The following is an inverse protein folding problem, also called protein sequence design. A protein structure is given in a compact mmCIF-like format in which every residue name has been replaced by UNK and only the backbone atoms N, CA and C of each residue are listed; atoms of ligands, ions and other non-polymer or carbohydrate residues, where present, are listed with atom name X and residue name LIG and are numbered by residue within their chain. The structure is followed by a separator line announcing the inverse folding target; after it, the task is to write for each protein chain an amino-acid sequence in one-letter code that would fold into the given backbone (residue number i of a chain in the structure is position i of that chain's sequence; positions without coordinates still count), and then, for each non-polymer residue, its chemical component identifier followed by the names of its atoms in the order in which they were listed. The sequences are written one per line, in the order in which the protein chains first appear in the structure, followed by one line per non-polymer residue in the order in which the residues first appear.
data_IF_553882138941
#
_entry.id   IF_553882138941
#
_cell.length_a   1.000
_cell.length_b   1.000
_cell.length_c   1.000
_cell.angle_alpha   90.00
_cell.angle_beta   90.00
_cell.angle_gamma   90.00
#
_symmetry.space_group_name_H-M   'P 1'
#
loop_
_entity.id
_entity.type
_entity.pdbx_description
1 polymer ?
#
# COMPACT_ATOMS: atom_id res chain seq x y z
N UNK A 1 -7.18 41.43 3.98
CA UNK A 1 -7.07 40.95 2.55
C UNK A 1 -8.14 39.61 3.22
N UNK A 2 -8.82 38.99 2.39
CA UNK A 2 -9.82 38.30 2.66
C UNK A 2 -9.53 36.32 2.35
N UNK A 3 -10.15 35.38 3.10
CA UNK A 3 -9.17 34.22 2.68
C UNK A 3 -10.43 33.46 1.52
N UNK A 4 -10.23 32.80 0.64
CA UNK A 4 -10.71 31.89 -0.40
C UNK A 4 -11.50 31.40 0.53
N UNK A 5 -13.08 30.89 0.30
CA UNK A 5 -13.82 29.64 0.80
C UNK A 5 -13.64 28.64 -0.02
N UNK A 6 -13.74 27.20 0.38
CA UNK A 6 -13.77 26.07 0.06
C UNK A 6 -13.76 25.82 -1.72
N UNK A 7 -15.12 26.59 -1.56
CA UNK A 7 -15.81 26.68 -3.35
C UNK A 7 -15.03 27.72 -4.18
N UNK A 8 -14.35 28.72 -3.63
CA UNK A 8 -13.33 29.19 -4.24
C UNK A 8 -12.17 28.78 -4.39
N UNK A 9 -11.83 27.93 -3.68
CA UNK A 9 -10.54 27.12 -4.28
C UNK A 9 -11.02 25.94 -5.19
N UNK A 10 -11.58 25.62 -4.99
CA UNK A 10 -12.45 24.47 -5.93
C UNK A 10 -12.66 25.06 -7.22
N UNK A 11 -13.52 26.56 -7.39
CA UNK A 11 -13.23 27.39 -8.47
C UNK A 11 -11.28 27.38 -9.17
N UNK A 12 -10.77 27.71 -7.98
CA UNK A 12 -9.51 28.22 -8.90
C UNK A 12 -9.16 26.87 -9.29
N UNK A 13 -9.09 25.77 -8.46
CA UNK A 13 -8.88 23.98 -8.88
C UNK A 13 -9.45 23.78 -10.32
N UNK A 14 -10.85 23.98 -10.60
CA UNK A 14 -11.58 23.53 -11.70
C UNK A 14 -11.36 24.67 -12.79
N UNK A 15 -11.12 25.74 -12.97
CA UNK A 15 -11.45 26.89 -14.12
C UNK A 15 -10.21 28.01 -13.90
N UNK A 16 -9.55 28.16 -12.89
CA UNK A 16 -8.39 29.08 -13.07
C UNK A 16 -6.92 28.45 -13.02
N UNK A 17 -6.88 27.55 -12.65
CA UNK A 17 -5.37 26.77 -11.77
C UNK A 17 -4.50 26.65 -13.30
N UNK A 18 -3.53 27.32 -13.63
CA UNK A 18 -2.61 26.93 -14.75
C UNK A 18 -2.29 25.68 -14.38
N UNK A 19 -1.91 25.33 -16.27
CA UNK A 19 -1.08 24.15 -16.31
C UNK A 19 0.11 23.88 -15.91
N UNK A 20 0.62 23.54 -14.51
CA UNK A 20 2.49 23.58 -14.45
C UNK A 20 2.86 22.51 -14.99
N UNK A 21 4.35 22.56 -15.10
CA UNK A 21 5.36 21.19 -15.64
C UNK A 21 6.25 21.34 -14.59
N UNK A 22 7.04 20.23 -14.17
CA UNK A 22 8.05 19.81 -13.09
C UNK A 22 9.39 20.54 -13.87
N UNK A 23 10.05 20.95 -13.26
CA UNK A 23 11.53 21.73 -13.48
C UNK A 23 11.86 20.13 -14.05
N UNK A 24 13.28 20.50 -14.65
CA UNK A 24 14.14 19.24 -14.72
C UNK A 24 14.82 19.00 -13.56
N UNK A 25 15.13 19.81 -12.64
CA UNK A 25 15.70 19.35 -11.26
C UNK A 25 14.57 18.64 -10.54
N UNK A 26 13.44 18.63 -10.52
CA UNK A 26 12.00 18.27 -9.96
C UNK A 26 12.12 16.56 -10.41
N UNK A 27 12.31 16.68 -11.97
CA UNK A 27 11.72 15.72 -12.77
C UNK A 27 13.13 14.48 -12.48
N UNK A 28 14.32 14.79 -12.04
CA UNK A 28 16.11 14.26 -12.07
C UNK A 28 15.64 13.48 -10.72
N UNK A 29 15.23 14.33 -9.52
CA UNK A 29 14.68 13.99 -8.30
C UNK A 29 14.19 12.77 -8.67
N UNK A 30 12.94 13.05 -8.69
CA UNK A 30 12.09 11.74 -8.83
C UNK A 30 12.27 10.60 -9.49
N UNK A 31 13.00 10.57 -11.03
CA UNK A 31 13.75 9.56 -11.19
C UNK A 31 14.31 8.76 -10.65
N UNK A 32 15.41 9.59 -10.31
CA UNK A 32 16.84 8.77 -9.22
C UNK A 32 16.19 8.57 -8.10
N UNK A 33 15.46 8.90 -7.57
CA UNK A 33 15.01 8.12 -5.92
C UNK A 33 13.78 7.01 -6.25
N UNK A 34 13.24 6.68 -7.66
CA UNK A 34 12.44 5.40 -7.85
C UNK A 34 12.72 4.82 -8.41
N UNK A 35 14.00 5.08 -9.03
CA UNK A 35 15.23 4.21 -9.93
C UNK A 35 16.07 3.04 -9.05
N UNK A 36 16.20 3.56 -8.05
CA UNK A 36 16.89 2.54 -6.99
C UNK A 36 16.69 1.39 -7.33
N UNK A 37 17.55 0.34 -7.06
CA UNK A 37 17.20 -1.25 -7.62
C UNK A 37 16.38 -1.70 -6.09
N UNK A 38 14.93 -1.16 -6.30
CA UNK A 38 13.78 -1.66 -6.19
C UNK A 38 13.08 -3.06 -6.14
N UNK A 39 12.91 -4.20 -5.25
CA UNK A 39 12.99 -5.52 -6.23
C UNK A 39 11.47 -6.17 -5.54
N UNK A 40 11.04 -4.84 -5.08
CA UNK A 40 9.60 -5.24 -4.16
C UNK A 40 8.48 -4.19 -4.63
N UNK A 41 7.40 -4.02 -4.69
CA UNK A 41 6.38 -3.16 -4.83
C UNK A 41 6.62 -2.36 -4.05
N UNK A 42 5.92 -2.87 -2.75
CA UNK A 42 5.89 -1.91 -1.33
C UNK A 42 6.89 -0.96 -1.09
N UNK A 43 8.08 -1.44 -1.71
CA UNK A 43 9.32 -0.73 -1.13
C UNK A 43 9.34 0.72 -2.14
N UNK A 44 8.56 0.35 -3.54
CA UNK A 44 8.56 1.24 -4.68
C UNK A 44 7.35 2.31 -4.26
N UNK A 45 6.36 1.75 -3.50
CA UNK A 45 5.18 2.44 -3.30
C UNK A 45 5.67 3.11 -1.92
N UNK A 46 6.38 3.03 -1.08
CA UNK A 46 6.73 3.59 0.24
C UNK A 46 7.49 5.02 -0.67
N UNK A 47 9.03 4.60 -0.97
CA UNK A 47 9.83 5.43 -1.59
C UNK A 47 9.38 6.85 -2.48
N UNK A 48 7.78 6.31 -2.90
CA UNK A 48 7.16 6.97 -3.85
C UNK A 48 6.62 8.32 -3.29
N UNK A 49 5.95 7.28 -1.93
CA UNK A 49 5.48 8.35 -1.25
C UNK A 49 6.74 9.62 -0.46
N UNK A 50 7.81 9.34 -0.16
CA UNK A 50 9.02 10.13 0.38
C UNK A 50 9.09 10.65 -0.19
N UNK A 51 8.60 10.39 -1.91
CA UNK A 51 9.57 11.74 -2.87
C UNK A 51 8.58 12.36 -2.75
N UNK A 52 7.30 11.82 -2.62
CA UNK A 52 5.76 13.37 -3.18
C UNK A 52 5.80 14.37 -2.25
N UNK A 53 6.34 13.52 -0.86
CA UNK A 53 6.42 14.21 0.45
C UNK A 53 7.72 15.11 -0.05
N UNK A 54 8.70 15.31 0.11
CA UNK A 54 10.28 15.97 -0.17
C UNK A 54 9.64 16.81 -1.39
N UNK A 55 8.93 16.72 -2.46
CA UNK A 55 8.80 17.32 -3.59
C UNK A 55 7.92 18.82 -3.00
N UNK A 56 6.97 18.07 -2.76
CA UNK A 56 5.51 18.54 -2.35
C UNK A 56 5.83 19.23 -0.88
N UNK A 57 6.44 19.40 0.26
CA UNK A 57 6.75 19.47 1.51
C UNK A 57 5.15 19.44 2.09
N UNK A 58 4.46 18.51 2.43
CA UNK A 58 3.29 17.90 2.76
C UNK A 58 3.66 16.99 3.31
N UNK A 59 2.15 16.57 3.70
CA UNK A 59 2.13 14.68 4.21
C UNK A 59 1.90 13.84 3.48
N UNK A 60 2.32 13.43 2.81
CA UNK A 60 2.56 12.22 1.71
C UNK A 60 1.82 10.82 2.05
N UNK A 61 1.03 10.03 1.77
CA UNK A 61 0.49 8.93 1.50
C UNK A 61 0.26 7.96 0.53
N UNK A 62 1.00 6.55 0.62
CA UNK A 62 0.72 5.67 -0.47
C UNK A 62 -0.12 4.52 -0.21
N UNK A 63 -0.83 3.92 -0.77
CA UNK A 63 -1.45 2.85 -0.18
C UNK A 63 -0.76 1.79 -1.42
N UNK A 64 -0.21 0.18 -1.10
CA UNK A 64 0.07 -0.91 -1.84
C UNK A 64 -1.28 -1.44 -2.58
N UNK A 65 -0.67 -2.10 -3.61
CA UNK A 65 -1.82 -3.26 -4.39
C UNK A 65 -2.73 -3.93 -3.67
N UNK A 66 -4.06 -3.77 -3.37
CA UNK A 66 -5.12 -5.18 -2.80
C UNK A 66 -4.75 -5.94 -3.84
N UNK A 67 -4.11 -7.25 -3.59
CA UNK A 67 -3.87 -8.49 -3.76
C UNK A 67 -4.97 -9.95 -3.80
N UNK A 68 -6.00 -9.17 -3.98
CA UNK A 68 -6.86 -9.79 -3.25
C UNK A 68 -7.55 -11.33 -4.85
N UNK A 69 -7.38 -10.45 -5.84
CA UNK A 69 -7.33 -11.47 -7.02
C UNK A 69 -6.21 -12.36 -7.39
N UNK A 70 -5.13 -12.13 -6.63
CA UNK A 70 -3.56 -12.76 -6.92
C UNK A 70 -3.74 -14.54 -7.06
N UNK A 71 -3.21 -15.14 -6.67
CA UNK A 71 -2.96 -16.65 -6.64
C UNK A 71 -2.16 -16.97 -5.95
N UNK A 72 -1.99 -18.31 -4.84
CA UNK A 72 -1.24 -18.42 -3.87
C UNK A 72 -0.45 -19.44 -5.14
N UNK A 73 0.99 -18.90 -5.03
CA UNK A 73 1.89 -19.67 -5.60
C UNK A 73 2.81 -20.79 -5.02
N UNK A 74 2.84 -20.57 -3.91
CA UNK A 74 3.28 -21.29 -2.87
C UNK A 74 3.44 -21.53 -1.75
N UNK A 75 3.63 -22.11 -0.51
CA UNK A 75 3.71 -21.88 1.21
C UNK A 75 4.74 -23.13 1.37
N UNK A 76 5.57 -22.71 2.07
CA UNK A 76 6.78 -23.20 2.38
C UNK A 76 6.99 -23.62 3.50
N UNK A 77 6.93 -24.34 4.67
CA UNK A 77 7.24 -24.45 6.05
C UNK A 77 8.77 -24.99 6.26
N UNK A 78 9.75 -24.14 7.00
CA UNK A 78 11.02 -24.40 7.55
C UNK A 78 11.01 -24.43 8.45
N UNK A 79 12.07 -25.54 9.45
CA UNK A 79 12.37 -25.75 11.03
C UNK A 79 13.18 -24.67 10.99
N UNK A 80 13.16 -23.23 11.79
CA UNK A 80 14.67 -22.39 12.23
C UNK A 80 15.20 -23.08 13.48
N UNK A 81 14.15 -23.39 14.39
CA UNK A 81 14.84 -23.96 15.81
C UNK A 81 13.77 -25.70 16.12
N UNK A 82 14.20 -25.96 17.35
CA UNK A 82 13.04 -27.14 17.89
C UNK A 82 11.93 -27.23 18.04
N UNK A 83 11.34 -25.84 18.65
CA UNK A 83 10.14 -24.94 18.82
C UNK A 83 9.77 -24.05 17.82
N UNK A 84 10.10 -23.73 16.98
CA UNK A 84 10.19 -22.79 15.21
C UNK A 84 10.17 -23.05 14.32
N UNK A 85 9.25 -22.45 14.06
CA UNK A 85 8.93 -23.14 12.00
C UNK A 85 9.01 -21.73 11.30
N UNK A 86 9.73 -21.31 10.59
CA UNK A 86 9.13 -20.15 9.46
C UNK A 86 8.04 -20.71 8.16
N UNK A 87 7.20 -20.01 8.56
CA UNK A 87 5.91 -20.40 7.23
C UNK A 87 6.85 -18.93 6.17
N UNK A 88 6.75 -19.38 4.70
CA UNK A 88 6.72 -18.49 3.83
C UNK A 88 5.42 -18.39 3.08
N UNK A 89 4.70 -17.46 2.30
CA UNK A 89 4.23 -17.64 1.62
C UNK A 89 4.60 -16.51 0.55
N UNK A 90 3.99 -17.16 -0.81
CA UNK A 90 4.68 -16.69 -2.16
C UNK A 90 3.43 -16.87 -2.90
N UNK A 91 3.03 -15.22 -3.65
CA UNK A 91 2.28 -15.36 -4.72
C UNK A 91 2.61 -15.33 -6.31
N UNK A 92 1.78 -15.79 -7.06
CA UNK A 92 2.39 -15.36 -8.50
C UNK A 92 2.53 -13.77 -8.75
N UNK A 93 2.20 -12.78 -8.23
CA UNK A 93 2.30 -11.42 -7.74
C UNK A 93 3.53 -10.98 -8.06
N UNK A 94 4.86 -11.82 -7.47
CA UNK A 94 6.16 -12.26 -6.25
C UNK A 94 6.03 -11.84 -5.66
N UNK A 95 4.69 -11.38 -4.72
CA UNK A 95 4.61 -11.11 -2.99
C UNK A 95 5.49 -12.62 -2.39
N UNK A 96 6.30 -11.68 -1.10
CA UNK A 96 6.92 -12.81 -0.37
C UNK A 96 6.18 -12.35 1.46
N UNK A 97 5.95 -12.50 1.97
CA UNK A 97 5.02 -12.58 3.00
C UNK A 97 6.16 -13.75 4.04
N UNK A 98 6.95 -13.73 5.18
CA UNK A 98 6.95 -14.83 6.35
C UNK A 98 6.53 -14.39 7.67
N UNK A 99 6.36 -15.53 8.50
CA UNK A 99 5.95 -15.21 9.74
C UNK A 99 6.49 -16.38 10.41
N UNK A 100 6.81 -16.06 11.96
CA UNK A 100 7.56 -17.42 12.78
C UNK A 100 6.72 -17.89 13.36
N UNK A 101 6.42 -19.31 13.72
CA UNK A 101 5.56 -19.86 14.48
C UNK A 101 5.86 -20.44 15.64
N UNK A 102 5.34 -20.62 17.03
CA UNK A 102 6.19 -21.79 17.83
C UNK A 102 5.35 -23.61 17.54
N UNK A 103 6.01 -24.16 17.59
CA UNK A 103 5.71 -25.60 17.53
C UNK A 103 5.60 -26.15 18.73
N UNK A 104 4.59 -27.02 18.98
CA UNK A 104 5.49 -27.73 20.25
C UNK A 104 5.83 -29.36 19.95
N UNK A 105 5.96 -29.79 18.90
CA UNK A 105 6.09 -31.08 18.79
C UNK A 105 7.44 -31.34 18.09
N UNK A 106 8.36 -32.07 18.23
CA UNK A 106 9.66 -32.24 17.68
C UNK A 106 9.75 -33.48 16.72
N UNK A 107 9.33 -32.43 15.13
CA UNK A 107 8.83 -32.99 14.22
C UNK A 107 9.96 -32.92 13.29
N UNK A 108 10.31 -34.83 12.56
CA UNK A 108 11.10 -34.60 11.26
C UNK A 108 11.35 -33.94 10.19
N UNK A 109 12.08 -33.21 9.95
CA UNK A 109 11.74 -32.45 8.91
C UNK A 109 11.23 -32.94 7.27
N UNK A 110 11.36 -33.93 7.52
CA UNK A 110 10.64 -34.70 6.29
C UNK A 110 8.96 -34.71 6.14
N UNK A 111 8.63 -34.27 7.37
CA UNK A 111 7.11 -34.50 7.49
C UNK A 111 7.09 -32.69 7.29
N UNK A 112 7.35 -31.83 7.32
CA UNK A 112 7.32 -30.71 7.07
C UNK A 112 7.29 -29.81 5.59
N UNK A 113 8.38 -31.12 4.90
CA UNK A 113 8.39 -31.31 3.35
C UNK A 113 7.28 -31.60 3.07
N UNK A 114 6.25 -32.74 3.45
CA UNK A 114 5.06 -33.09 3.13
C UNK A 114 3.94 -32.09 3.43
N UNK A 115 3.82 -31.87 4.68
CA UNK A 115 3.24 -30.61 4.48
C UNK A 115 2.78 -29.39 4.19
N UNK A 116 4.02 -29.03 3.53
CA UNK A 116 4.17 -28.03 2.27
C UNK A 116 3.72 -28.66 1.01
N UNK A 117 4.12 -29.90 0.75
CA UNK A 117 3.16 -30.40 -0.60
C UNK A 117 1.59 -30.43 -0.17
N UNK A 118 0.78 -30.92 0.97
CA UNK A 118 -0.06 -30.88 0.93
C UNK A 118 -1.00 -29.55 1.09
N UNK A 119 -0.45 -28.73 1.59
CA UNK A 119 -0.87 -27.05 1.73
C UNK A 119 -0.90 -26.83 0.18
N UNK A 120 0.12 -27.17 -0.59
CA UNK A 120 0.50 -26.40 -2.08
C UNK A 120 -0.46 -27.47 -2.92
N UNK A 121 -0.90 -28.83 -2.68
CA UNK A 121 -1.99 -29.49 -3.75
C UNK A 121 -3.37 -28.65 -3.58
N UNK A 122 -3.61 -27.70 -1.92
CA UNK A 122 -4.83 -27.19 -1.74
C UNK A 122 -5.16 -25.85 -2.41
N UNK A 123 -3.71 -25.44 -2.31
CA UNK A 123 -4.27 -23.56 -2.53
C UNK A 123 -3.40 -22.90 -3.53
N UNK A 124 -2.26 -23.76 -3.99
CA UNK A 124 -1.34 -23.15 -4.99
C UNK A 124 -2.35 -23.07 -6.42
N UNK A 125 -2.56 -21.82 -6.68
CA UNK A 125 -3.39 -21.55 -7.81
C UNK A 125 -4.41 -20.75 -7.56
N UNK A 126 -5.20 -21.35 -5.81
CA UNK A 126 -6.14 -20.40 -5.69
C UNK A 126 -6.46 -18.76 -5.35
N UNK A 127 -7.34 -18.29 -5.91
CA UNK A 127 -7.16 -16.66 -5.54
C UNK A 127 -6.94 -16.54 -4.35
N UNK A 128 -7.04 -15.72 -3.65
CA UNK A 128 -6.60 -15.27 -2.12
C UNK A 128 -8.03 -15.04 -1.32
N UNK A 129 -8.83 -14.15 -2.20
CA UNK A 129 -9.98 -14.60 -1.35
C UNK A 129 -11.02 -15.58 -1.44
N UNK A 130 -10.90 -16.51 -2.06
CA UNK A 130 -11.34 -17.97 -2.04
C UNK A 130 -10.44 -19.14 -1.28
N UNK A 131 -9.57 -18.33 -0.51
CA UNK A 131 -8.49 -19.25 0.27
C UNK A 131 -9.61 -19.61 1.53
N UNK A 132 -10.30 -20.69 2.12
CA UNK A 132 -10.17 -21.15 3.29
C UNK A 132 -9.69 -21.50 4.08
N UNK A 133 -8.90 -21.23 5.05
CA UNK A 133 -7.91 -21.89 5.79
C UNK A 133 -8.16 -23.36 6.53
N UNK A 134 -9.56 -23.29 6.76
CA UNK A 134 -10.19 -23.50 7.85
C UNK A 134 -10.62 -25.53 7.60
N UNK A 135 -10.67 -24.93 6.06
CA UNK A 135 -10.89 -26.47 5.45
C UNK A 135 -9.58 -27.94 5.31
N UNK A 136 -8.62 -26.99 5.81
CA UNK A 136 -7.37 -27.89 5.62
C UNK A 136 -7.34 -28.62 7.36
N UNK A 137 -7.98 -27.99 8.07
CA UNK A 137 -7.55 -28.26 9.44
C UNK A 137 -7.58 -29.67 9.29
N UNK A 138 -8.61 -30.22 8.86
CA UNK A 138 -9.21 -31.92 8.94
C UNK A 138 -8.26 -32.52 8.25
N UNK A 139 -7.88 -32.15 6.94
CA UNK A 139 -6.78 -33.00 6.11
C UNK A 139 -5.56 -32.71 6.80
N UNK A 140 -5.39 -31.91 7.12
CA UNK A 140 -3.71 -32.18 8.19
C UNK A 140 -3.56 -33.15 9.73
N UNK A 141 -4.90 -32.83 10.41
CA UNK A 141 -4.73 -33.63 11.75
C UNK A 141 -5.27 -35.02 10.80
N UNK A 142 -5.75 -35.46 9.98
CA UNK A 142 -5.84 -36.98 9.59
C UNK A 142 -4.37 -37.76 8.97
N UNK A 143 -3.69 -37.22 8.12
CA UNK A 143 -2.44 -36.76 7.52
C UNK A 143 -1.07 -36.87 7.97
N UNK A 144 -1.24 -36.67 9.18
CA UNK A 144 0.18 -35.90 10.18
C UNK A 144 -0.23 -36.28 11.42
N UNK A 145 0.42 -37.10 12.67
CA UNK A 145 0.54 -37.13 13.69
C UNK A 145 1.28 -35.73 14.42
N UNK A 146 0.48 -34.75 14.40
CA UNK A 146 0.80 -33.16 14.42
C UNK A 146 0.20 -32.84 16.02
N UNK A 147 0.40 -32.19 17.25
CA UNK A 147 -0.24 -31.91 17.64
C UNK A 147 -1.18 -30.79 17.51
N UNK A 148 -2.21 -31.15 17.87
CA UNK A 148 -3.96 -29.62 17.34
C UNK A 148 -2.83 -28.15 17.93
N UNK A 149 -2.46 -28.09 18.86
CA UNK A 149 -2.08 -26.97 18.98
C UNK A 149 -1.11 -25.96 17.80
N UNK A 150 -0.38 -27.41 17.48
CA UNK A 150 0.85 -27.02 16.43
C UNK A 150 -0.08 -26.53 15.11
N UNK A 151 -1.23 -27.53 14.60
CA UNK A 151 -1.72 -27.26 13.79
C UNK A 151 -2.91 -26.07 13.71
N UNK A 152 -3.02 -25.75 14.78
CA UNK A 152 -3.88 -23.97 14.88
C UNK A 152 -2.84 -22.99 14.69
N UNK A 153 -1.56 -23.53 15.05
CA UNK A 153 -0.58 -22.52 15.00
C UNK A 153 0.04 -22.37 13.26
N UNK A 154 0.00 -23.47 13.06
CA UNK A 154 0.17 -23.65 11.91
C UNK A 154 -0.55 -22.62 10.78
N UNK A 155 -2.15 -23.00 10.67
CA UNK A 155 -2.74 -22.63 9.97
C UNK A 155 -2.87 -20.48 10.18
N UNK A 156 -2.58 -20.61 11.91
CA UNK A 156 -3.05 -18.89 12.25
C UNK A 156 -2.12 -18.65 11.69
N UNK A 157 -0.67 -18.94 11.53
CA UNK A 157 0.75 -18.21 10.46
C UNK A 157 0.30 -18.36 9.26
N UNK A 158 -0.32 -19.31 8.54
CA UNK A 158 -0.70 -18.80 6.89
C UNK A 158 -1.51 -17.94 7.04
N UNK A 159 -2.80 -17.65 8.21
CA UNK A 159 -4.34 -16.87 7.79
C UNK A 159 -3.46 -15.34 8.16
N UNK A 160 -2.38 -15.81 8.65
CA UNK A 160 -1.91 -14.01 8.86
C UNK A 160 -1.05 -13.85 8.04
N UNK A 161 0.01 -14.39 6.96
CA UNK A 161 0.56 -14.36 5.97
C UNK A 161 -0.28 -13.94 5.40
N UNK A 162 -1.84 -14.69 4.78
CA UNK A 162 -2.47 -14.30 4.10
C UNK A 162 -3.31 -12.93 4.19
N UNK A 163 -3.78 -12.44 5.52
CA UNK A 163 -4.11 -11.29 5.81
C UNK A 163 -3.69 -10.10 5.25
N UNK A 164 -1.81 -10.55 5.78
CA UNK A 164 -0.80 -9.04 5.32
C UNK A 164 -0.43 -8.90 4.11
N UNK A 165 -0.70 -10.89 2.90
CA UNK A 165 -0.91 -10.09 1.61
C UNK A 165 -2.17 -9.15 0.62
N UNK A 166 -3.29 -9.62 1.56
CA UNK A 166 -5.12 -9.09 0.81
C UNK A 166 -4.61 -7.59 1.66
N UNK A 167 -4.16 -7.67 2.71
CA UNK A 167 -4.50 -6.52 3.25
C UNK A 167 -3.46 -5.49 2.78
N UNK A 168 -3.94 -3.96 2.77
CA UNK A 168 -3.20 -2.95 1.80
C UNK A 168 -2.05 -2.59 2.88
N UNK A 169 -0.91 -2.13 2.69
CA UNK A 169 -0.05 -1.66 3.60
C UNK A 169 -0.07 -0.07 3.47
N UNK A 170 -0.42 0.82 4.00
CA UNK A 170 -0.15 2.51 4.18
C UNK A 170 1.25 2.75 4.49
N UNK A 171 1.93 3.86 3.56
CA UNK A 171 2.72 4.28 3.82
C UNK A 171 2.72 5.81 4.28
N UNK A 172 3.32 6.50 5.29
CA UNK A 172 2.82 7.71 5.64
C UNK A 172 4.10 8.52 5.93
N UNK A 173 4.34 9.37 5.15
CA UNK A 173 5.50 10.38 4.58
C UNK A 173 5.51 12.08 5.14
N UNK A 174 6.43 12.48 5.81
CA UNK A 174 6.33 13.71 6.08
C UNK A 174 5.55 14.44 6.57
N UNK A 175 5.14 13.71 8.17
CA UNK A 175 3.98 13.52 8.90
C UNK A 175 3.93 14.97 9.50
N UNK A 176 5.31 15.66 10.20
CA UNK A 176 5.29 16.74 10.63
C UNK A 176 5.48 17.93 9.89
N UNK A 177 5.24 17.64 8.18
CA UNK A 177 5.68 18.80 7.50
C UNK A 177 4.15 19.56 7.44
N UNK A 178 3.21 18.75 8.06
CA UNK A 178 1.51 19.86 8.31
C UNK A 178 1.86 21.09 9.53
N UNK A 179 2.49 20.68 10.24
CA UNK A 179 2.66 21.78 11.61
C UNK A 179 3.72 22.92 11.32
N UNK A 180 4.33 22.84 9.65
CA UNK A 180 4.75 24.19 9.53
C UNK A 180 3.39 24.98 9.00
N UNK A 181 2.64 24.61 8.74
CA UNK A 181 1.40 25.82 8.53
C UNK A 181 0.92 26.76 10.02
N UNK A 182 0.63 27.78 9.77
CA UNK A 182 -0.40 28.32 10.67
C UNK A 182 -1.35 27.76 11.56
N UNK A 183 -2.38 27.21 10.66
CA UNK A 183 -3.93 26.24 10.80
C UNK A 183 -3.41 25.33 11.42
N UNK A 184 -2.70 24.65 11.45
CA UNK A 184 -2.16 23.45 12.76
C UNK A 184 -1.40 23.89 14.04
N UNK A 185 -0.61 24.95 14.15
CA UNK A 185 -0.31 25.99 15.14
C UNK A 185 -1.20 25.46 17.01
N UNK A 186 -2.63 24.97 16.31
CA UNK A 186 -3.82 25.04 17.54
C UNK A 186 -3.66 23.40 17.52
N UNK A 187 -3.27 23.31 19.45
CA UNK A 187 -2.96 22.15 19.65
C UNK A 187 -4.26 21.01 19.82
N UNK A 188 -5.43 21.60 19.63
CA UNK A 188 -6.51 20.65 19.71
C UNK A 188 -6.37 19.53 17.93
N UNK A 189 -6.13 20.70 16.80
CA UNK A 189 -6.00 20.51 15.62
C UNK A 189 -5.60 19.82 15.14
N UNK A 190 -3.86 19.70 15.99
CA UNK A 190 -2.69 18.94 15.53
C UNK A 190 -2.92 17.70 16.35
N UNK A 191 -3.54 17.16 17.44
CA UNK A 191 -3.62 16.50 17.89
C UNK A 191 -5.20 15.25 16.85
N UNK A 192 -5.91 15.70 16.77
CA UNK A 192 -7.07 15.72 15.96
C UNK A 192 -6.56 14.95 14.03
N UNK A 193 -5.50 15.59 13.54
CA UNK A 193 -4.75 15.09 12.67
C UNK A 193 -3.95 13.87 12.85
N UNK A 194 -3.30 14.32 14.08
CA UNK A 194 -2.28 13.20 14.31
C UNK A 194 -3.32 11.63 14.22
N UNK A 195 -4.30 12.30 15.11
CA UNK A 195 -4.84 10.83 15.36
C UNK A 195 -5.33 9.85 14.06
N UNK A 196 -6.15 11.00 13.15
CA UNK A 196 -6.46 10.32 11.62
C UNK A 196 -4.96 9.69 11.41
N UNK A 197 -3.71 9.97 10.88
CA UNK A 197 -2.80 9.84 10.27
C UNK A 197 -2.03 8.18 11.12
N UNK A 198 -2.70 8.57 12.70
CA UNK A 198 -2.12 7.16 13.42
C UNK A 198 -3.41 5.62 13.11
N UNK A 199 -3.90 6.19 12.79
CA UNK A 199 -5.46 5.10 12.05
C UNK A 199 -5.24 4.37 11.11
N UNK A 200 -5.02 3.09 10.37
CA UNK A 200 -4.54 2.55 9.44
C UNK A 200 -6.05 2.03 8.41
N UNK A 201 -6.84 2.56 9.27
CA UNK A 201 -8.36 2.17 8.18
C UNK A 201 -8.67 3.12 7.97
N UNK A 202 -8.54 4.26 8.90
CA UNK A 202 -9.08 5.67 8.34
C UNK A 202 -7.94 6.14 7.04
N UNK A 203 -7.14 5.70 7.08
CA UNK A 203 -6.09 6.11 6.12
C UNK A 203 -6.82 5.38 4.85
N UNK A 204 -6.76 4.30 4.58
CA UNK A 204 -7.22 3.03 3.92
C UNK A 204 -8.79 3.55 3.29
N UNK A 205 -9.32 4.10 4.06
CA UNK A 205 -10.75 5.05 3.79
C UNK A 205 -10.49 5.66 2.86
N UNK A 206 -9.83 7.07 3.21
CA UNK A 206 -9.42 8.47 2.35
C UNK A 206 -9.00 8.17 0.91
N UNK A 207 -8.11 6.82 1.31
CA UNK A 207 -7.23 6.43 -0.60
C UNK A 207 -8.02 5.89 -1.15
N UNK A 208 -8.48 4.49 -0.52
CA UNK A 208 -9.76 3.63 -1.72
C UNK A 208 -10.40 4.83 -1.98
N UNK A 209 -11.34 5.48 -1.62
CA UNK A 209 -12.54 6.26 -2.32
C UNK A 209 -12.04 6.88 -3.34
N UNK A 210 -10.58 6.85 -3.75
CA UNK A 210 -10.06 7.03 -5.21
C UNK A 210 -10.17 6.41 -6.55
N UNK A 211 -10.05 5.18 -5.99
CA UNK A 211 -10.24 4.09 -6.72
C UNK A 211 -11.38 3.89 -8.03
N UNK A 212 -12.43 4.72 -7.27
CA UNK A 212 -13.41 4.60 -8.48
C UNK A 212 -13.30 4.77 -9.73
N UNK A 213 -12.89 6.26 -9.69
CA UNK A 213 -12.40 6.88 -10.79
C UNK A 213 -10.44 6.95 -11.29
N UNK A 214 -9.69 7.09 -12.48
CA UNK A 214 -8.47 6.74 -12.88
C UNK A 214 -8.44 8.34 -12.92
N UNK A 215 -7.44 8.50 -12.27
CA UNK A 215 -6.62 10.41 -12.28
C UNK A 215 -6.16 10.34 -11.39
N UNK A 216 -6.44 11.95 -11.16
CA UNK A 216 -5.90 12.86 -9.81
C UNK A 216 -7.47 13.38 -9.48
N UNK A 217 -7.68 13.12 -7.91
CA UNK A 217 -8.71 13.58 -7.40
C UNK A 217 -8.41 14.09 -6.46
N UNK A 218 -9.33 15.53 -6.45
CA UNK A 218 -8.95 16.77 -5.12
C UNK A 218 -10.24 16.81 -4.60
N UNK A 219 -9.85 17.15 -3.37
CA UNK A 219 -10.43 17.19 -2.49
C UNK A 219 -10.27 18.47 -1.30
N UNK A 220 -11.31 19.28 -0.83
CA UNK A 220 -10.85 20.72 -0.89
C UNK A 220 -11.50 20.49 0.64
N UNK A 221 -11.21 20.80 1.80
CA UNK A 221 -11.69 21.49 3.20
C UNK A 221 -13.38 20.27 3.34
N UNK A 222 -14.78 21.19 3.56
CA UNK A 222 -15.76 20.08 3.80
C UNK A 222 -15.70 19.37 2.37
N UNK A 223 -15.46 18.72 1.66
CA UNK A 223 -15.36 17.74 0.53
C UNK A 223 -15.27 16.56 1.14
N UNK A 224 -14.12 16.70 2.04
CA UNK A 224 -13.66 15.30 3.18
C UNK A 224 -14.68 15.07 3.82
N UNK A 225 -14.82 14.15 3.95
CA UNK A 225 -15.90 13.20 4.68
C UNK A 225 -15.90 12.91 6.39
N UNK A 226 -14.08 12.72 6.16
CA UNK A 226 -13.87 12.75 7.80
C UNK A 226 -13.59 14.07 8.36
N UNK A 227 -14.13 14.46 9.55
CA UNK A 227 -14.23 15.95 10.18
C UNK A 227 -13.08 16.53 10.37
N UNK A 228 -11.92 15.76 11.10
CA UNK A 228 -10.47 16.02 11.93
C UNK A 228 -9.89 16.65 10.24
N UNK A 229 -10.50 16.63 9.33
CA UNK A 229 -9.27 16.93 7.82
C UNK A 229 -10.70 18.11 7.34
N UNK A 230 -11.74 18.04 7.62
CA UNK A 230 -12.17 19.47 7.02
C UNK A 230 -11.57 20.70 6.80
N UNK A 231 -10.43 20.92 7.41
CA UNK A 231 -9.66 21.98 7.29
C UNK A 231 -8.20 21.82 6.12
N UNK A 232 -8.27 20.95 5.68
CA UNK A 232 -7.20 19.99 4.27
C UNK A 232 -8.20 20.14 2.99
N UNK A 233 -6.76 19.78 2.19
CA UNK A 233 -7.15 19.38 0.97
C UNK A 233 -5.92 18.22 0.67
N UNK A 234 -6.93 17.13 0.17
CA UNK A 234 -6.52 16.06 0.45
C UNK A 234 -6.29 15.69 -1.59
N UNK A 235 -5.23 15.34 -2.49
CA UNK A 235 -4.85 15.13 -3.38
C UNK A 235 -4.32 13.74 -3.90
N UNK A 236 -5.44 12.82 -4.25
CA UNK A 236 -4.53 11.68 -4.78
C UNK A 236 -4.52 11.42 -6.42
N UNK A 237 -3.71 10.41 -6.65
CA UNK A 237 -3.55 9.48 -7.87
C UNK A 237 -3.13 8.14 -7.86
N UNK A 238 -4.33 7.64 -8.66
CA UNK A 238 -4.23 6.54 -8.71
C UNK A 238 -3.49 5.65 -9.42
N UNK A 239 -2.58 4.44 -9.56
CA UNK A 239 -1.48 3.78 -10.62
C UNK A 239 -2.22 2.71 -10.51
N UNK A 240 -1.60 2.03 -12.08
CA UNK A 240 -2.68 0.74 -12.80
C UNK A 240 -1.48 -0.16 -12.92
N UNK A 241 -2.28 -0.81 -13.86
CA UNK A 241 -1.59 -2.29 -13.74
C UNK A 241 -2.34 -3.16 -15.40
N UNK A 242 -2.03 -3.04 -16.34
CA UNK A 242 -2.83 -3.33 -17.82
C UNK A 242 -4.62 -2.46 -17.35
N UNK A 243 -4.50 -1.46 -16.76
CA UNK A 243 -5.67 -0.63 -17.11
C UNK A 243 -7.01 -0.88 -15.57
N UNK A 244 -5.91 -1.99 -14.70
CA UNK A 244 -6.61 -2.06 -13.55
C UNK A 244 -6.02 -1.34 -12.37
N UNK A 245 -6.52 -0.50 -11.66
CA UNK A 245 -6.29 0.13 -10.67
C UNK A 245 -5.96 -0.76 -9.42
N UNK A 246 -4.82 -0.33 -9.25
CA UNK A 246 -4.11 -1.83 -7.82
C UNK A 246 -4.02 -0.40 -6.77
N UNK A 247 -3.91 0.57 -6.90
CA UNK A 247 -3.74 1.48 -5.57
C UNK A 247 -3.64 3.04 -5.40
N UNK A 248 -3.32 3.76 -4.92
CA UNK A 248 -3.20 5.17 -4.79
C UNK A 248 -1.84 5.55 -4.37
N UNK A 249 -1.80 7.26 -4.67
CA UNK A 249 -0.33 8.00 -3.74
C UNK A 249 -1.97 9.01 -3.98
N UNK A 250 -1.37 9.74 -2.16
CA UNK A 250 -2.19 11.25 -2.01
C UNK A 250 -0.95 12.11 -1.04
N UNK A 251 -1.19 13.25 -0.99
CA UNK A 251 -0.87 14.09 -0.52
C UNK A 251 -2.07 15.04 0.38
N UNK A 252 -1.64 15.45 1.18
CA UNK A 252 -2.29 16.28 2.54
C UNK A 252 -1.92 17.47 2.82
N UNK A 253 -2.41 18.56 2.90
CA UNK A 253 -1.92 19.81 2.76
C UNK A 253 -2.96 20.49 3.39
N UNK A 254 -2.95 22.31 3.58
CA UNK A 254 -3.82 23.11 3.73
C UNK A 254 -4.70 23.30 2.91
N UNK A 255 -5.63 24.19 3.11
CA UNK A 255 -6.64 24.41 1.68
C UNK A 255 -6.18 25.48 1.02
N UNK A 256 -5.28 26.29 1.26
CA UNK A 256 -4.35 27.50 0.68
C UNK A 256 -3.08 27.00 -0.31
N UNK A 257 -3.30 25.15 -0.44
CA UNK A 257 -1.63 24.93 -0.77
C UNK A 257 -1.90 24.62 -2.24
N UNK A 258 -0.52 24.85 -3.44
CA UNK A 258 0.03 24.90 -4.23
C UNK A 258 -0.73 23.47 -5.13
N UNK A 259 -2.17 23.94 -5.28
CA UNK A 259 -2.26 22.19 -6.05
C UNK A 259 -1.77 22.33 -7.30
N UNK A 260 -1.75 23.16 -7.96
CA UNK A 260 -0.70 22.75 -9.50
C UNK A 260 0.49 22.20 -9.26
N UNK A 261 1.30 22.74 -8.43
CA UNK A 261 2.49 21.60 -7.91
C UNK A 261 2.59 20.36 -7.44
N UNK A 262 1.53 20.16 -6.78
CA UNK A 262 1.11 18.64 -6.19
C UNK A 262 0.51 18.25 -7.07
N UNK A 263 -0.77 18.46 -7.74
CA UNK A 263 -1.33 18.05 -9.11
C UNK A 263 0.32 17.45 -10.35
N UNK A 264 1.31 18.33 -10.95
CA UNK A 264 2.13 17.76 -11.49
C UNK A 264 2.61 17.16 -10.60
N UNK A 265 3.23 16.84 -9.55
CA UNK A 265 4.30 16.11 -8.94
C UNK A 265 3.60 14.85 -9.01
N UNK A 266 2.38 14.74 -8.58
CA UNK A 266 1.71 13.07 -8.20
C UNK A 266 2.04 12.62 -9.18
N UNK A 267 0.75 13.44 -10.55
CA UNK A 267 1.04 13.08 -12.38
C UNK A 267 2.55 12.04 -12.64
N UNK A 268 3.35 13.01 -12.68
CA UNK A 268 4.40 12.05 -12.58
C UNK A 268 5.20 10.94 -11.77
N UNK A 269 4.92 11.20 -10.82
CA UNK A 269 5.59 10.00 -9.57
C UNK A 269 4.41 8.85 -10.10
N UNK A 270 3.20 8.67 -10.05
CA UNK A 270 1.98 8.30 -10.56
C UNK A 270 2.93 7.16 -11.51
N UNK A 271 2.94 8.14 -13.55
CA UNK A 271 3.95 7.56 -14.38
C UNK A 271 4.82 6.92 -13.61
N UNK A 272 5.77 7.02 -13.40
CA UNK A 272 7.19 6.35 -12.86
C UNK A 272 6.97 4.96 -12.01
N UNK A 273 5.89 5.28 -11.02
CA UNK A 273 5.42 4.44 -10.78
C UNK A 273 5.05 3.19 -11.37
N UNK A 274 3.76 2.76 -12.71
CA UNK A 274 3.43 2.24 -13.84
C UNK A 274 4.61 1.81 -13.88
N UNK A 275 5.21 2.34 -14.62
CA UNK A 275 6.64 2.06 -15.50
C UNK A 275 7.56 0.86 -14.79
N UNK A 276 8.01 1.56 -13.47
CA UNK A 276 8.75 0.53 -12.55
C UNK A 276 7.81 -0.59 -12.06
N UNK A 277 6.56 -0.65 -11.58
CA UNK A 277 5.88 -1.99 -11.92
C UNK A 277 5.66 -3.14 -12.85
N UNK A 278 5.80 -2.18 -13.96
CA UNK A 278 5.78 -3.22 -15.23
C UNK A 278 7.09 -3.92 -15.34
N UNK A 279 8.20 -3.28 -15.44
CA UNK A 279 9.64 -3.72 -14.79
C UNK A 279 9.59 -4.80 -14.05
N UNK A 280 9.28 -4.59 -12.85
CA UNK A 280 9.36 -5.36 -11.71
C UNK A 280 8.80 -7.13 -12.05
N UNK A 281 7.55 -6.68 -12.47
CA UNK A 281 6.92 -7.73 -13.41
C UNK A 281 7.00 -8.54 -14.60
N UNK A 282 8.72 -8.33 -14.72
CA UNK A 282 9.10 -8.47 -16.42
C UNK A 282 8.40 -8.39 -17.31
N UNK A 283 7.85 -7.76 -17.45
CA UNK A 283 6.51 -7.12 -18.74
C UNK A 283 7.86 -5.81 -19.61
N UNK A 284 8.77 -6.36 -20.55
CA UNK A 284 9.65 -5.39 -21.17
C UNK A 284 8.68 -4.02 -21.56
N UNK A 285 9.53 -3.26 -21.25
CA UNK A 285 8.45 -1.61 -21.31
C UNK A 285 8.60 -1.18 -22.90
N UNK A 286 8.71 -1.92 -23.88
CA UNK A 286 9.32 -1.21 -25.04
C UNK A 286 7.98 -0.67 -26.07
N UNK A 287 6.65 -1.09 -25.30
CA UNK A 287 5.51 -0.49 -26.20
C UNK A 287 4.97 1.27 -25.62
N UNK A 288 5.99 1.68 -24.76
CA UNK A 288 5.34 3.07 -24.41
C UNK A 288 6.13 4.25 -24.21
N UNK A 289 6.73 4.65 -25.89
CA UNK A 289 7.61 6.13 -26.08
C UNK A 289 6.50 6.95 -26.35
N UNK A 290 6.10 7.50 -25.45
CA UNK A 290 5.25 9.01 -25.98
C UNK A 290 5.98 9.94 -25.20
#
# INVERSE_FOLDING_TARGET
GRIPSDKGYRFYVDQLMPRRELTALEIERIKRALKLKINEVGQLISQASAVASDITRYTSMAITPQMNKSTLKTVQIIPVHFDKWLIIVVTNAGLVKNCLIKASDNIFPGTLVRLSNLLNSKLSGVALENINILDLRYDIEREFDIGRDTVVSVLAGITDCLNQIISSDVYLEGATNIFDFPEFHDLLRAKQFLNVLNTKEVLCTLMNRSIENEGIKVRIGTENEIDEIKDCSLVTATYSINNEIIGSIGVIGPTRMEYSKVIASLNYIRKMINIEIMNLLGKNTDEFNW
#
